data_IF_068108363378
#
_entry.id   IF_068108363378
#
_cell.length_a   1.000
_cell.length_b   1.000
_cell.length_c   1.000
_cell.angle_alpha   90.00
_cell.angle_beta   90.00
_cell.angle_gamma   90.00
#
_symmetry.space_group_name_H-M   'P 1'
#
loop_
_entity.id
_entity.type
_entity.pdbx_description
1 polymer ?
#
# COMPACT_ATOMS: atom_id res chain seq x y z
N UNK A 1 12.23 -11.20 -21.92
CA UNK A 1 11.58 -9.89 -22.82
C UNK A 1 11.39 -10.03 -24.48
N UNK A 2 10.39 -9.88 -25.02
CA UNK A 2 10.24 -10.22 -26.38
C UNK A 2 9.49 -11.30 -26.48
N UNK A 3 8.41 -11.16 -25.56
CA UNK A 3 7.16 -12.29 -25.93
C UNK A 3 6.08 -11.20 -26.30
N UNK A 4 5.55 -11.63 -27.08
CA UNK A 4 4.48 -11.19 -28.00
C UNK A 4 2.92 -11.21 -27.34
N UNK A 5 1.71 -10.72 -27.83
CA UNK A 5 0.49 -10.65 -26.91
C UNK A 5 -0.11 -11.83 -27.05
N UNK A 6 0.18 -12.64 -27.70
CA UNK A 6 -0.35 -14.09 -28.30
C UNK A 6 -0.06 -15.17 -27.34
N UNK A 7 1.74 -14.85 -26.77
CA UNK A 7 2.74 -15.94 -26.32
C UNK A 7 3.85 -15.89 -26.94
N UNK A 8 4.01 -15.73 -28.58
CA UNK A 8 5.24 -16.37 -29.23
C UNK A 8 5.90 -15.13 -28.94
N UNK A 9 7.06 -16.34 -29.57
CA UNK A 9 8.51 -15.69 -29.56
C UNK A 9 8.86 -14.02 -30.38
N UNK A 10 8.83 -12.97 -30.09
CA UNK A 10 8.82 -12.14 -30.99
C UNK A 10 10.56 -11.88 -31.42
N UNK A 11 10.84 -11.09 -32.50
CA UNK A 11 12.46 -11.05 -32.88
C UNK A 11 13.40 -10.61 -32.06
N UNK A 12 12.99 -9.87 -30.87
CA UNK A 12 13.91 -9.82 -30.05
C UNK A 12 13.52 -10.64 -28.36
N UNK A 13 12.71 -11.60 -29.19
CA UNK A 13 13.30 -12.71 -27.82
C UNK A 13 14.29 -12.81 -27.15
N UNK A 14 14.67 -12.56 -26.19
CA UNK A 14 15.54 -13.46 -24.83
C UNK A 14 14.87 -14.22 -24.15
N UNK A 15 15.50 -15.48 -23.89
CA UNK A 15 15.32 -16.39 -22.32
C UNK A 15 16.24 -15.41 -21.42
N UNK A 16 15.24 -15.85 -19.98
CA UNK A 16 15.37 -15.00 -18.94
C UNK A 16 16.64 -15.84 -18.30
N UNK A 17 17.30 -15.67 -17.63
CA UNK A 17 18.09 -16.22 -16.31
C UNK A 17 17.67 -17.11 -15.32
N UNK A 18 17.25 -18.28 -15.14
CA UNK A 18 17.07 -19.29 -14.11
C UNK A 18 17.85 -19.27 -12.99
N UNK A 19 17.89 -18.01 -12.13
CA UNK A 19 18.49 -18.46 -10.50
C UNK A 19 17.67 -19.75 -9.69
N UNK A 20 19.01 -19.87 -9.24
CA UNK A 20 18.68 -21.27 -8.33
C UNK A 20 19.17 -20.99 -6.67
N UNK A 21 17.63 -21.86 -5.90
CA UNK A 21 17.82 -21.12 -4.47
C UNK A 21 17.45 -22.70 -3.97
N UNK A 22 17.37 -22.95 -2.68
CA UNK A 22 17.18 -23.82 -1.79
C UNK A 22 15.41 -23.39 -1.91
N UNK A 23 15.41 -22.00 -1.33
CA UNK A 23 14.08 -21.38 -1.02
C UNK A 23 13.53 -20.19 -2.05
N UNK A 24 12.71 -20.38 -2.52
CA UNK A 24 12.18 -18.92 -3.18
C UNK A 24 11.43 -18.26 -2.04
N UNK A 25 11.34 -16.48 -1.63
CA UNK A 25 10.73 -15.64 -0.99
C UNK A 25 9.93 -14.70 -1.99
N UNK A 26 8.35 -14.52 -2.29
CA UNK A 26 7.84 -13.77 -2.69
C UNK A 26 7.87 -12.52 -2.11
N UNK A 27 7.99 -11.74 -2.85
CA UNK A 27 7.95 -9.76 -2.01
C UNK A 27 7.22 -8.98 -3.00
N UNK A 28 6.48 -9.53 -3.45
CA UNK A 28 5.60 -9.02 -4.38
C UNK A 28 4.54 -7.94 -4.11
N UNK A 29 4.04 -7.84 -2.48
CA UNK A 29 3.19 -6.76 -2.08
C UNK A 29 1.73 -7.54 -2.21
N UNK A 30 0.48 -7.08 -2.19
CA UNK A 30 -0.53 -7.14 -1.49
C UNK A 30 -1.28 -7.83 -3.35
N UNK A 31 -0.81 -7.43 -4.17
CA UNK A 31 -1.32 -8.07 -5.28
C UNK A 31 -0.11 -9.04 -6.59
N UNK A 32 0.45 -9.20 -6.49
CA UNK A 32 1.84 -9.75 -6.83
C UNK A 32 1.85 -10.60 -8.26
N UNK A 33 2.02 -10.89 -9.05
CA UNK A 33 1.54 -11.96 -10.19
C UNK A 33 1.59 -12.89 -10.04
N UNK A 34 2.71 -13.35 -9.62
CA UNK A 34 3.22 -14.78 -9.30
C UNK A 34 2.76 -15.70 -7.79
N UNK A 35 2.58 -14.02 -7.11
CA UNK A 35 1.91 -14.53 -5.63
C UNK A 35 0.35 -14.98 -6.13
N UNK A 36 -0.35 -14.56 -7.10
CA UNK A 36 -1.42 -15.04 -7.08
C UNK A 36 -1.72 -16.48 -8.05
N UNK A 37 -0.62 -16.51 -8.64
CA UNK A 37 -0.34 -18.13 -9.60
C UNK A 37 -0.20 -18.77 -8.55
N UNK A 38 0.72 -18.22 -7.36
CA UNK A 38 0.77 -19.88 -6.71
C UNK A 38 0.03 -20.13 -5.33
N UNK A 39 -0.54 -19.26 -4.83
CA UNK A 39 -1.83 -19.40 -4.42
C UNK A 39 -3.12 -19.80 -5.07
N UNK A 40 -3.37 -19.61 -6.01
CA UNK A 40 -3.99 -21.03 -6.69
C UNK A 40 -3.65 -22.12 -7.08
N UNK A 41 -2.29 -22.26 -7.80
CA UNK A 41 -2.06 -23.84 -7.79
C UNK A 41 -1.85 -24.78 -6.60
N UNK A 42 -1.39 -23.67 -5.36
CA UNK A 42 -1.22 -24.43 -4.12
C UNK A 42 -2.16 -24.53 -2.96
N UNK A 43 -3.15 -23.73 -3.68
CA UNK A 43 -4.86 -23.52 -2.74
C UNK A 43 -4.48 -23.25 -1.38
N UNK A 44 -3.46 -21.66 -1.31
CA UNK A 44 -2.83 -21.45 -0.22
C UNK A 44 -4.05 -20.51 0.72
N UNK A 45 -5.21 -19.89 -0.24
CA UNK A 45 -6.36 -19.23 0.11
C UNK A 45 -7.53 -20.30 0.49
N UNK A 46 -7.35 -21.42 0.65
CA UNK A 46 -8.67 -22.42 0.63
C UNK A 46 -9.45 -22.43 2.28
N UNK A 47 -8.56 -22.30 3.19
CA UNK A 47 -9.35 -21.73 4.43
C UNK A 47 -9.05 -20.68 5.20
N UNK A 48 -9.10 -19.45 4.10
CA UNK A 48 -9.32 -18.07 4.31
C UNK A 48 -9.83 -17.60 4.02
N UNK A 49 -11.05 -16.27 4.78
CA UNK A 49 -11.85 -15.42 4.48
C UNK A 49 -11.73 -14.62 2.94
N UNK A 50 -12.17 -14.01 2.47
CA UNK A 50 -11.98 -13.08 1.54
C UNK A 50 -11.11 -11.74 1.78
N UNK A 51 -10.34 -11.47 1.24
CA UNK A 51 -9.66 -10.15 0.88
C UNK A 51 -10.12 -8.93 0.83
N UNK A 52 -9.97 -8.10 1.73
CA UNK A 52 -9.98 -6.72 2.16
C UNK A 52 -9.07 -5.70 1.83
N UNK A 53 -9.22 -4.85 0.91
CA UNK A 53 -8.26 -3.84 0.17
C UNK A 53 -8.49 -2.32 0.85
N UNK A 54 -6.97 -1.44 0.84
CA UNK A 54 -7.27 -0.60 1.39
C UNK A 54 -6.60 0.27 0.05
N UNK A 55 -7.00 1.74 -0.46
CA UNK A 55 -5.72 2.24 -0.91
C UNK A 55 -4.60 3.36 -0.06
N UNK A 56 -3.45 3.24 0.26
CA UNK A 56 -2.88 3.97 0.74
C UNK A 56 -1.77 5.35 0.01
N UNK A 57 -2.57 6.69 0.57
CA UNK A 57 -2.14 7.73 -0.27
C UNK A 57 -0.77 8.07 0.69
N UNK A 58 0.70 8.46 0.43
CA UNK A 58 1.10 9.41 1.57
C UNK A 58 1.79 10.66 0.45
N UNK A 59 2.68 11.18 0.75
CA UNK A 59 3.40 12.41 0.98
C UNK A 59 4.25 12.91 1.70
N UNK A 60 5.78 13.15 0.95
CA UNK A 60 6.75 13.50 2.36
C UNK A 60 6.73 14.92 1.81
N UNK A 61 6.61 15.60 3.18
CA UNK A 61 6.88 16.83 3.01
C UNK A 61 7.83 17.34 4.23
N UNK A 62 8.85 19.04 3.96
CA UNK A 62 9.63 19.14 4.46
C UNK A 62 9.01 20.31 5.19
N UNK A 63 8.96 20.57 6.66
CA UNK A 63 8.36 21.74 7.43
C UNK A 63 9.17 22.93 8.04
N UNK A 64 8.73 23.50 8.49
CA UNK A 64 9.25 24.85 8.92
C UNK A 64 9.72 23.80 10.48
N UNK A 65 11.25 24.08 10.55
CA UNK A 65 12.09 23.42 12.10
C UNK A 65 10.88 23.57 13.33
N UNK A 66 10.23 25.25 13.26
CA UNK A 66 9.65 25.44 14.99
C UNK A 66 8.24 24.47 15.06
N UNK A 67 7.96 23.90 13.70
CA UNK A 67 6.65 23.41 13.55
C UNK A 67 7.25 21.59 14.07
N UNK A 68 8.50 21.15 13.60
CA UNK A 68 8.73 19.91 13.59
C UNK A 68 9.22 19.38 15.09
N UNK A 69 8.46 18.09 15.21
CA UNK A 69 8.81 17.47 16.63
C UNK A 69 9.08 16.01 16.07
N UNK A 70 10.62 15.61 16.22
CA UNK A 70 11.33 14.78 15.59
C UNK A 70 10.94 13.47 16.99
N UNK A 71 10.33 12.02 15.99
CA UNK A 71 9.82 11.09 16.45
C UNK A 71 8.60 11.33 16.88
N UNK A 72 7.34 12.12 16.56
CA UNK A 72 6.78 12.02 16.73
C UNK A 72 5.81 11.18 16.11
N UNK A 73 4.66 10.78 16.40
CA UNK A 73 4.00 9.42 15.57
C UNK A 73 2.21 10.29 15.88
N UNK A 74 1.60 10.22 14.89
CA UNK A 74 0.27 10.47 14.86
C UNK A 74 -0.72 9.76 14.16
N UNK A 75 -1.92 9.24 14.49
CA UNK A 75 -2.92 8.54 13.86
C UNK A 75 -4.08 8.91 14.22
N UNK A 76 -4.86 9.29 12.94
CA UNK A 76 -6.33 9.49 13.40
C UNK A 76 -7.31 8.75 12.11
N UNK A 77 -8.78 8.82 12.47
CA UNK A 77 -9.57 7.76 11.96
C UNK A 77 -10.86 9.00 12.19
N UNK A 78 -11.54 8.57 11.42
CA UNK A 78 -12.81 9.31 10.77
C UNK A 78 -12.53 10.49 9.72
N UNK A 79 -12.55 11.52 9.97
CA UNK A 79 -12.87 12.42 9.17
C UNK A 79 -11.55 12.68 8.53
N UNK A 80 -12.06 12.95 6.66
CA UNK A 80 -12.81 13.03 5.98
C UNK A 80 -14.37 12.71 5.43
N UNK A 81 -13.61 10.96 5.94
CA UNK A 81 -14.68 9.88 5.86
C UNK A 81 -15.95 9.99 6.89
N UNK A 82 -16.63 9.32 6.43
CA UNK A 82 -18.13 9.18 6.87
C UNK A 82 -18.31 7.91 7.55
N UNK A 83 -18.84 7.96 8.68
CA UNK A 83 -18.96 6.54 9.07
C UNK A 83 -18.92 5.15 8.81
N UNK A 84 -19.45 5.31 7.51
CA UNK A 84 -19.91 3.53 6.49
C UNK A 84 -18.61 3.79 5.82
N UNK A 85 -17.33 4.37 5.85
CA UNK A 85 -16.15 4.56 5.03
C UNK A 85 -15.34 4.10 6.08
N UNK A 86 -14.64 2.65 6.11
CA UNK A 86 -13.10 2.60 6.81
C UNK A 86 -12.36 3.54 6.03
N UNK A 87 -11.35 3.96 7.12
CA UNK A 87 -9.78 4.45 6.60
C UNK A 87 -8.92 5.09 8.01
N UNK A 88 -7.96 5.47 7.72
CA UNK A 88 -7.64 6.98 8.65
C UNK A 88 -6.35 7.52 7.97
N UNK A 89 -5.60 7.98 9.01
CA UNK A 89 -4.46 8.53 8.75
C UNK A 89 -3.11 8.92 9.35
N UNK A 90 -1.92 8.79 9.10
CA UNK A 90 -1.07 8.97 10.00
C UNK A 90 -0.01 10.34 9.98
N UNK A 91 0.57 10.81 10.20
CA UNK A 91 1.28 11.60 10.48
C UNK A 91 2.66 11.56 10.88
N UNK A 92 3.98 10.93 10.70
CA UNK A 92 5.45 10.90 10.96
C UNK A 92 6.32 11.49 11.33
N UNK A 93 7.12 12.33 12.11
CA UNK A 93 8.11 13.17 11.76
C UNK A 93 8.96 12.47 11.72
N UNK A 94 10.05 12.67 10.66
CA UNK A 94 11.52 12.17 10.65
C UNK A 94 12.52 13.04 10.89
N UNK A 95 14.03 12.67 11.08
CA UNK A 95 15.00 13.77 10.85
C UNK A 95 14.68 14.52 9.52
N UNK A 96 15.14 15.60 9.87
CA UNK A 96 16.14 16.79 8.56
C UNK A 96 14.45 17.62 8.73
N UNK A 97 13.53 17.84 9.69
CA UNK A 97 12.71 18.68 9.43
C UNK A 97 11.48 17.75 8.32
N UNK A 98 11.71 16.46 8.43
CA UNK A 98 10.82 15.47 7.84
C UNK A 98 9.14 15.26 8.29
N UNK A 99 8.05 15.12 7.57
CA UNK A 99 7.20 14.61 7.81
C UNK A 99 6.64 13.64 6.56
N UNK A 100 6.14 12.16 7.14
CA UNK A 100 5.19 11.93 6.11
C UNK A 100 4.20 12.25 6.22
N UNK A 101 2.92 12.23 5.56
CA UNK A 101 1.32 12.31 5.69
C UNK A 101 0.68 11.53 4.72
N UNK A 102 -0.15 10.79 5.82
CA UNK A 102 -0.43 9.57 5.12
C UNK A 102 -1.71 9.23 5.35
N UNK A 103 -2.69 8.54 4.02
CA UNK A 103 -4.45 8.68 4.23
C UNK A 103 -4.46 7.33 3.35
N UNK A 104 -5.11 6.50 4.49
CA UNK A 104 -5.93 5.24 3.75
C UNK A 104 -7.39 5.33 3.81
N UNK A 105 -7.94 4.62 2.73
CA UNK A 105 -9.07 4.29 2.00
C UNK A 105 -9.60 3.29 1.97
N UNK A 106 -10.51 2.42 2.78
CA UNK A 106 -11.05 1.10 2.28
C UNK A 106 -11.77 1.38 1.03
N UNK A 107 -11.10 0.28 0.38
CA UNK A 107 -11.78 0.04 -1.19
C UNK A 107 -13.65 -0.80 -0.84
N UNK A 108 -14.13 -0.88 -0.04
CA UNK A 108 -15.40 -1.48 -0.08
C UNK A 108 -16.36 -0.58 0.31
N UNK A 109 -16.15 0.49 0.32
CA UNK A 109 -16.65 2.06 0.12
C UNK A 109 -18.40 1.79 -1.19
N UNK A 110 -19.25 2.05 -0.67
CA UNK A 110 -20.64 2.40 -0.90
C UNK A 110 -20.79 3.35 -1.64
N UNK A 111 -20.11 5.02 -1.48
CA UNK A 111 -20.13 5.84 -2.41
C UNK A 111 -19.95 5.43 -3.86
N UNK A 112 -20.00 5.68 -4.93
CA UNK A 112 -19.19 5.84 -5.89
C UNK A 112 -18.61 6.73 -6.51
N UNK A 113 -18.85 8.37 -5.95
CA UNK A 113 -18.23 9.49 -6.14
C UNK A 113 -17.00 9.99 -5.08
N UNK A 114 -17.06 8.62 -4.14
CA UNK A 114 -15.73 9.15 -3.72
C UNK A 114 -13.80 9.14 -4.29
N UNK A 115 -13.80 9.72 -4.22
CA UNK A 115 -12.48 10.00 -4.51
C UNK A 115 -11.54 9.97 -3.58
N UNK A 116 -10.57 8.62 -3.00
CA UNK A 116 -9.36 8.20 -2.16
C UNK A 116 -8.42 9.62 -2.38
N UNK A 117 -8.13 10.38 -3.32
CA UNK A 117 -7.28 11.46 -3.33
C UNK A 117 -7.68 12.05 -3.09
N UNK A 118 -9.36 12.53 -3.45
CA UNK A 118 -9.88 14.09 -2.98
C UNK A 118 -9.91 13.67 -1.60
N UNK A 119 -10.30 12.66 -0.74
CA UNK A 119 -10.12 12.64 0.17
C UNK A 119 -9.09 12.80 0.67
N UNK A 120 -7.89 12.46 0.32
CA UNK A 120 -6.90 13.01 1.51
C UNK A 120 -6.35 14.37 0.90
N UNK A 121 -7.14 15.08 0.12
CA UNK A 121 -6.51 16.69 -0.02
C UNK A 121 -7.69 17.03 0.76
N UNK A 122 -8.92 16.92 1.37
CA UNK A 122 -9.70 17.43 2.33
C UNK A 122 -9.12 16.80 3.98
N UNK A 123 -8.52 15.55 4.24
CA UNK A 123 -7.70 15.40 5.26
C UNK A 123 -6.55 16.58 5.45
N UNK A 124 -5.82 17.01 4.08
CA UNK A 124 -5.10 18.48 4.71
C UNK A 124 -5.73 19.57 4.87
N UNK A 125 -6.70 20.12 4.52
CA UNK A 125 -7.55 21.20 5.47
C UNK A 125 -7.99 20.94 6.57
N UNK A 126 -7.76 19.73 7.39
CA UNK A 126 -7.83 19.80 8.75
C UNK A 126 -7.06 20.91 9.49
N UNK A 127 -8.03 22.05 10.60
CA UNK A 127 -7.11 23.27 11.04
C UNK A 127 -5.38 22.77 11.49
N UNK A 128 -5.44 21.24 12.00
CA UNK A 128 -3.70 20.98 12.79
C UNK A 128 -3.51 20.20 11.77
N UNK A 129 -3.73 19.91 10.52
CA UNK A 129 -2.54 19.39 9.65
C UNK A 129 -2.20 20.81 8.63
N UNK A 130 -3.29 21.63 8.40
CA UNK A 130 -3.03 22.54 7.32
C UNK A 130 -2.03 23.60 7.91
N UNK A 131 -2.13 23.57 9.69
CA UNK A 131 -1.24 24.29 10.07
C UNK A 131 0.09 23.67 10.30
N UNK A 132 0.21 22.66 10.56
CA UNK A 132 1.90 21.69 10.66
C UNK A 132 2.22 21.67 8.99
N UNK A 133 1.94 22.24 7.99
CA UNK A 133 2.15 21.94 6.24
C UNK A 133 2.34 23.24 5.71
N UNK A 134 1.93 24.60 6.21
CA UNK A 134 1.89 25.88 6.18
C UNK A 134 3.61 26.27 6.43
N UNK A 135 3.90 26.49 5.26
CA UNK A 135 4.91 27.58 4.34
C UNK A 135 5.97 25.89 3.92
N UNK A 136 5.32 24.77 4.89
CA UNK A 136 6.28 23.58 4.20
C UNK A 136 6.19 23.41 2.17
N UNK A 137 7.12 22.16 2.23
CA UNK A 137 7.39 22.25 0.80
C UNK A 137 7.35 20.53 0.64
N UNK A 138 5.94 20.32 -0.53
CA UNK A 138 6.12 18.65 -0.81
C UNK A 138 7.12 18.01 -1.55
N UNK A 139 7.85 17.15 -0.64
CA UNK A 139 8.95 16.51 -1.56
C UNK A 139 8.65 15.46 -2.89
N UNK A 140 8.12 14.21 -2.18
CA UNK A 140 7.40 13.63 -2.89
C UNK A 140 6.05 12.65 -2.35
N UNK A 141 5.63 12.07 -3.40
CA UNK A 141 3.95 11.75 -3.13
C UNK A 141 3.89 9.97 -3.81
N UNK A 142 3.29 9.11 -2.92
CA UNK A 142 3.34 7.71 -3.81
C UNK A 142 1.56 7.04 -3.22
N UNK A 143 1.44 5.99 -4.02
CA UNK A 143 0.16 5.37 -3.67
C UNK A 143 0.62 4.20 -3.94
N UNK A 144 -0.43 3.48 -3.02
CA UNK A 144 -0.02 1.25 -2.94
C UNK A 144 -1.52 1.16 -2.38
N UNK A 145 -1.71 -0.17 -2.94
CA UNK A 145 -2.89 -0.90 -2.51
C UNK A 145 -2.40 -1.18 -1.23
N UNK A 146 -2.91 -1.58 -0.24
CA UNK A 146 -2.56 -2.49 0.84
C UNK A 146 -3.52 -3.42 0.71
N UNK A 147 -3.33 -4.29 1.66
CA UNK A 147 -4.32 -5.84 2.66
C UNK A 147 -4.88 -5.53 3.70
N UNK A 148 -6.32 -5.40 4.08
CA UNK A 148 -6.84 -4.90 5.19
C UNK A 148 -7.76 -5.92 5.80
N UNK A 149 -7.97 -7.20 5.04
CA UNK A 149 -8.65 -8.12 6.04
C UNK A 149 -8.43 -8.75 7.05
N UNK A 150 -6.94 -8.46 7.72
CA UNK A 150 -6.46 -8.70 9.31
C UNK A 150 -6.29 -10.58 8.65
N UNK A 151 -5.95 -11.07 9.54
CA UNK A 151 -5.57 -12.48 10.33
C UNK A 151 -6.25 -13.64 9.88
N UNK A 152 -7.44 -13.65 9.23
CA UNK A 152 -8.32 -14.38 8.73
C UNK A 152 -8.54 -14.25 7.33
N UNK A 153 -8.12 -13.34 6.84
CA UNK A 153 -7.82 -13.29 5.58
C UNK A 153 -6.55 -13.52 4.86
N UNK A 154 -5.25 -13.88 5.42
CA UNK A 154 -4.41 -14.10 5.37
C UNK A 154 -3.85 -15.55 4.82
N UNK A 155 -3.62 -16.15 3.81
CA UNK A 155 -3.58 -17.02 2.96
C UNK A 155 -2.20 -18.35 3.44
N UNK A 156 -2.46 -19.60 3.13
CA UNK A 156 -1.18 -20.41 4.02
C UNK A 156 -0.28 -19.63 3.28
N UNK A 157 0.84 -19.02 4.13
CA UNK A 157 2.19 -18.78 3.64
C UNK A 157 3.45 -19.40 3.61
N UNK A 158 3.07 -20.66 3.68
CA UNK A 158 4.15 -21.59 2.64
C UNK A 158 3.91 -22.87 2.32
N UNK A 159 4.79 -23.24 1.07
CA UNK A 159 4.31 -23.91 0.04
C UNK A 159 5.32 -24.75 -0.45
N UNK A 160 5.36 -25.77 -0.86
CA UNK A 160 7.00 -26.53 -1.41
C UNK A 160 7.67 -25.67 -2.46
N UNK A 161 8.63 -25.43 -1.44
CA UNK A 161 9.89 -24.71 -1.95
C UNK A 161 9.82 -23.12 -1.84
N UNK A 162 8.75 -22.74 -1.63
CA UNK A 162 9.06 -21.32 -1.19
C UNK A 162 7.98 -20.52 0.11
N UNK A 163 7.76 -19.91 0.44
CA UNK A 163 7.06 -19.01 0.83
C UNK A 163 6.49 -17.18 0.09
N UNK A 164 4.93 -16.71 0.22
CA UNK A 164 5.08 -15.57 0.31
C UNK A 164 5.10 -14.84 1.18
N UNK A 165 5.80 -13.20 1.40
CA UNK A 165 6.49 -12.95 2.79
C UNK A 165 6.35 -11.19 2.73
N UNK A 166 5.30 -10.90 1.28
CA UNK A 166 4.93 -9.51 1.67
C UNK A 166 3.25 -9.17 1.45
N UNK A 167 2.83 -10.44 1.73
CA UNK A 167 1.22 -10.39 1.13
C UNK A 167 0.40 -9.62 2.68
N UNK A 168 1.11 -9.39 3.79
CA UNK A 168 0.59 -9.32 5.12
C UNK A 168 0.50 -7.82 5.45
N UNK A 169 0.98 -6.98 4.70
CA UNK A 169 0.97 -5.61 5.10
C UNK A 169 0.82 -4.65 3.96
#
# INVERSE_FOLDING_TARGET
MGIERDGSHGPNYQRGMALMGRYVLIGEGVRGSLAKELIERFSLGRDSEPQKFGLGIKELWEIKPEKHKPGLIQHSFGWPLKSDTGGGSFIYHLPDNQVYVGFVTHLNYKNPYLSPFGEFQRFKTHPDVAELLEGGKRLSYGARAISEGGFQSVPKLVFPGGAPVSYTH
#
